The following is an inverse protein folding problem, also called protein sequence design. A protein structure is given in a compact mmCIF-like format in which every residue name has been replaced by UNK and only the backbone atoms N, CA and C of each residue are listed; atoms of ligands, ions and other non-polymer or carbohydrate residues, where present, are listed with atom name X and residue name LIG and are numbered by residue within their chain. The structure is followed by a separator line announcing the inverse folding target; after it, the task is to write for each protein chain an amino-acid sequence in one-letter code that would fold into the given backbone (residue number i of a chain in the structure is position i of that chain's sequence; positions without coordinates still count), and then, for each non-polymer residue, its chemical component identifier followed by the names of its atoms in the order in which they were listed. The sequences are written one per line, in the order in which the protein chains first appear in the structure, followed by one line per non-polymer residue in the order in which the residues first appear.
data_IF_060363145167
#
_entry.id   IF_060363145167
#
_cell.length_a   1.000
_cell.length_b   1.000
_cell.length_c   1.000
_cell.angle_alpha   90.00
_cell.angle_beta   90.00
_cell.angle_gamma   90.00
#
_symmetry.space_group_name_H-M   'P 1'
#
loop_
_entity.id
_entity.type
_entity.pdbx_description
1 polymer ?
#
# COMPACT_ATOMS: atom_id res chain seq x y z
N UNK A 1 -38.86 8.68 1.15
CA UNK A 1 -37.48 9.98 1.36
C UNK A 1 -36.32 9.16 1.95
N UNK A 2 -36.38 9.10 2.57
CA UNK A 2 -35.14 8.69 3.62
C UNK A 2 -34.42 7.67 2.67
N UNK A 3 -34.45 6.47 2.02
CA UNK A 3 -34.14 5.57 1.00
C UNK A 3 -33.15 6.29 0.04
N UNK A 4 -34.11 7.39 -0.48
CA UNK A 4 -33.29 8.11 -1.60
C UNK A 4 -32.01 8.73 -1.30
N UNK A 5 -31.88 9.12 -0.46
CA UNK A 5 -30.58 9.50 0.45
C UNK A 5 -29.55 8.90 0.28
N UNK A 6 -29.68 7.65 1.11
CA UNK A 6 -28.73 6.89 0.88
C UNK A 6 -28.12 6.73 -0.23
N UNK A 7 -28.92 6.31 -1.24
CA UNK A 7 -28.83 5.92 -2.71
C UNK A 7 -27.87 7.01 -3.30
N UNK A 8 -27.77 8.01 -2.89
CA UNK A 8 -27.42 9.04 -4.06
C UNK A 8 -26.19 9.38 -3.14
N UNK A 9 -25.07 8.51 -4.34
CA UNK A 9 -23.69 8.91 -4.01
C UNK A 9 -22.97 9.75 -3.69
N UNK A 10 -23.27 11.25 -4.27
CA UNK A 10 -22.92 12.53 -3.78
C UNK A 10 -23.05 12.99 -2.93
N UNK A 11 -24.02 12.38 -2.32
CA UNK A 11 -24.36 12.62 -0.62
C UNK A 11 -23.14 11.69 0.09
N UNK A 12 -23.27 10.71 0.18
CA UNK A 12 -22.30 9.56 0.60
C UNK A 12 -20.94 9.85 0.42
N UNK A 13 -20.52 10.50 -0.76
CA UNK A 13 -19.17 10.90 -1.08
C UNK A 13 -18.96 12.14 0.45
N UNK A 14 -19.87 13.32 0.36
CA UNK A 14 -19.94 14.30 1.38
C UNK A 14 -19.68 14.05 2.73
N UNK A 15 -20.73 12.99 2.81
CA UNK A 15 -20.24 12.23 4.42
C UNK A 15 -19.24 11.35 4.83
N UNK A 16 -18.73 10.87 3.69
CA UNK A 16 -17.29 9.91 3.99
C UNK A 16 -16.04 11.26 4.11
N UNK A 17 -16.19 12.04 3.32
CA UNK A 17 -15.22 13.51 3.33
C UNK A 17 -15.52 13.91 4.48
N UNK A 18 -16.61 14.29 5.33
CA UNK A 18 -16.23 14.70 6.65
C UNK A 18 -15.80 14.06 7.58
N UNK A 19 -16.13 12.52 7.57
CA UNK A 19 -16.04 11.68 8.31
C UNK A 19 -14.17 11.86 8.20
N UNK A 20 -13.68 11.69 7.22
CA UNK A 20 -12.17 11.94 7.31
C UNK A 20 -11.55 13.11 7.89
N UNK A 21 -12.41 14.45 7.53
CA UNK A 21 -12.09 15.53 7.82
C UNK A 21 -12.15 15.53 9.56
N UNK A 22 -13.24 14.72 10.55
CA UNK A 22 -13.59 14.98 11.76
C UNK A 22 -12.60 14.02 12.00
N UNK A 23 -12.13 12.59 11.73
CA UNK A 23 -10.93 11.82 12.21
C UNK A 23 -9.62 12.98 11.53
N UNK A 24 -9.16 13.25 10.90
CA UNK A 24 -8.24 14.39 11.13
C UNK A 24 -7.88 15.58 11.96
N UNK A 25 -8.79 16.35 12.05
CA UNK A 25 -9.05 16.86 13.30
C UNK A 25 -8.84 16.12 14.99
N UNK A 26 -9.65 14.63 15.15
CA UNK A 26 -9.57 14.52 16.17
C UNK A 26 -7.43 14.00 16.65
N UNK A 27 -7.44 14.33 15.63
CA UNK A 27 -5.30 13.98 15.63
C UNK A 27 -4.77 14.94 16.46
N UNK A 28 -5.06 16.30 16.25
CA UNK A 28 -4.30 17.12 16.60
C UNK A 28 -4.71 17.03 18.28
N UNK A 29 -3.16 17.47 18.80
CA UNK A 29 -2.77 17.58 20.14
C UNK A 29 -4.26 18.64 21.03
N UNK A 30 -4.26 19.18 20.36
CA UNK A 30 -4.98 20.85 20.95
C UNK A 30 -6.14 20.50 21.20
N UNK A 31 -6.63 19.72 20.29
CA UNK A 31 -8.29 19.69 20.14
C UNK A 31 -8.49 17.80 21.00
N UNK A 32 -6.91 17.30 21.50
CA UNK A 32 -7.23 15.75 21.81
C UNK A 32 -7.32 16.33 23.32
N UNK A 33 -6.86 17.03 23.82
CA UNK A 33 -6.46 17.41 25.40
C UNK A 33 -8.16 18.71 25.48
N UNK A 34 -8.88 18.68 24.33
CA UNK A 34 -9.43 20.09 25.01
C UNK A 34 -11.18 18.90 24.83
N UNK A 35 -12.36 19.99 26.20
CA UNK A 35 -13.49 19.20 26.40
C UNK A 35 -14.54 18.80 25.24
N UNK A 36 -13.77 19.59 23.86
CA UNK A 36 -14.58 19.27 22.77
C UNK A 36 -14.42 18.27 21.99
N UNK A 37 -13.32 17.13 22.40
CA UNK A 37 -13.15 15.75 22.20
C UNK A 37 -14.16 15.21 22.33
N UNK A 38 -15.28 14.96 23.40
CA UNK A 38 -15.83 14.61 23.67
C UNK A 38 -17.36 14.36 22.40
N UNK A 39 -17.45 15.67 22.53
CA UNK A 39 -18.23 15.90 21.04
C UNK A 39 -17.82 15.57 19.71
N UNK A 40 -16.61 15.21 19.72
CA UNK A 40 -16.07 14.67 18.38
C UNK A 40 -16.30 13.01 18.30
N UNK A 41 -15.87 12.18 19.45
CA UNK A 41 -16.38 10.68 19.51
C UNK A 41 -17.66 10.83 19.14
N UNK A 42 -18.83 11.51 20.09
CA UNK A 42 -20.13 11.46 19.12
C UNK A 42 -20.43 11.64 18.07
N UNK A 43 -19.81 12.29 17.08
CA UNK A 43 -19.95 12.82 15.78
C UNK A 43 -19.55 11.72 15.01
N UNK A 44 -18.07 11.07 15.50
CA UNK A 44 -17.24 9.83 14.70
C UNK A 44 -18.15 8.55 14.77
N UNK A 45 -18.93 7.97 16.09
CA UNK A 45 -20.23 7.38 16.05
C UNK A 45 -21.28 7.68 15.06
N UNK A 46 -21.83 8.74 15.15
CA UNK A 46 -23.14 9.11 14.02
C UNK A 46 -22.63 8.98 12.96
N UNK A 47 -21.20 9.20 12.29
CA UNK A 47 -21.03 9.08 11.15
C UNK A 47 -20.89 7.19 10.99
N UNK A 48 -20.39 6.35 11.62
CA UNK A 48 -20.50 5.04 11.88
C UNK A 48 -21.62 4.31 11.55
N UNK A 49 -22.78 5.03 12.79
CA UNK A 49 -23.81 4.84 12.35
C UNK A 49 -24.63 5.49 11.29
N UNK A 50 -24.55 6.03 10.57
CA UNK A 50 -24.73 6.77 8.77
C UNK A 50 -24.22 5.62 8.14
N UNK A 51 -23.15 4.59 8.01
CA UNK A 51 -22.20 4.11 7.33
C UNK A 51 -23.00 2.83 7.38
N UNK A 52 -23.57 2.51 8.71
CA UNK A 52 -24.11 1.00 9.03
C UNK A 52 -25.71 1.07 7.98
N UNK A 53 -26.17 2.23 8.57
CA UNK A 53 -27.78 2.63 7.61
C UNK A 53 -27.69 2.49 6.14
N UNK A 54 -27.04 3.15 5.86
CA UNK A 54 -25.82 3.11 3.99
C UNK A 54 -25.85 1.39 3.60
N UNK A 55 -25.66 0.76 4.17
CA UNK A 55 -25.79 -0.61 4.34
C UNK A 55 -26.55 -1.37 4.15
N UNK A 56 -27.56 -1.40 5.39
CA UNK A 56 -28.34 -1.78 5.44
C UNK A 56 -29.63 -1.75 4.36
N UNK A 57 -29.74 0.12 4.10
CA UNK A 57 -30.36 0.27 3.45
C UNK A 57 -30.22 -0.46 2.06
N UNK A 58 -29.25 -0.23 1.64
CA UNK A 58 -28.69 -0.80 -0.15
C UNK A 58 -28.84 -2.41 -0.15
N UNK A 59 -28.58 -3.41 1.51
CA UNK A 59 -29.08 -4.53 1.20
C UNK A 59 -30.52 -4.74 0.89
N UNK A 60 -31.09 -4.03 1.86
CA UNK A 60 -32.49 -4.03 1.57
C UNK A 60 -33.15 -3.59 0.47
N UNK A 61 -32.36 -2.96 -0.45
CA UNK A 61 -32.88 -2.33 -2.33
C UNK A 61 -32.86 -3.18 -3.06
N UNK A 62 -31.15 -3.49 -3.04
CA UNK A 62 -30.80 -4.61 -4.23
C UNK A 62 -30.51 -5.77 -3.62
N UNK A 63 -31.26 -6.42 -2.71
CA UNK A 63 -31.34 -7.90 -2.16
C UNK A 63 -29.56 -8.25 -1.45
N UNK A 64 -29.18 -9.62 -0.81
CA UNK A 64 -28.09 -10.01 -1.09
C UNK A 64 -27.31 -10.20 -1.73
N UNK A 65 -28.07 -10.94 -3.04
CA UNK A 65 -27.33 -11.83 -3.90
C UNK A 65 -26.76 -10.03 -4.69
N UNK A 66 -27.87 -8.75 -4.45
CA UNK A 66 -27.16 -7.90 -5.43
C UNK A 66 -26.22 -6.98 -5.19
N UNK A 67 -26.47 -6.98 -3.69
CA UNK A 67 -25.58 -6.03 -3.00
C UNK A 67 -23.88 -7.03 -2.69
N UNK A 68 -23.68 -8.10 -2.53
CA UNK A 68 -22.43 -8.80 -2.96
C UNK A 68 -21.92 -9.12 -4.37
N UNK A 69 -22.77 -8.85 -5.49
CA UNK A 69 -21.91 -8.79 -6.98
C UNK A 69 -21.18 -7.92 -7.25
N UNK A 70 -21.66 -6.72 -6.21
CA UNK A 70 -20.82 -5.26 -6.34
C UNK A 70 -19.43 -5.14 -5.15
N UNK A 71 -18.01 -4.89 -6.19
CA UNK A 71 -17.29 -5.06 -4.85
C UNK A 71 -17.29 -3.59 -4.12
N UNK A 72 -17.90 -2.91 -4.20
CA UNK A 72 -17.64 -1.54 -3.77
C UNK A 72 -18.46 -1.90 -2.43
N UNK A 73 -19.63 -2.38 -2.63
CA UNK A 73 -20.55 -2.44 -1.53
C UNK A 73 -20.09 -3.50 -0.69
N UNK A 74 -19.01 -4.63 -0.91
CA UNK A 74 -18.57 -5.22 -0.09
C UNK A 74 -17.40 -5.00 0.39
N UNK A 75 -16.61 -4.13 -0.63
CA UNK A 75 -15.45 -3.33 0.49
C UNK A 75 -15.95 -1.88 1.90
N UNK A 76 -17.51 -1.95 1.37
CA UNK A 76 -17.42 -0.44 2.37
C UNK A 76 -18.21 -1.38 3.51
N UNK A 77 -19.23 -2.47 3.52
CA UNK A 77 -19.37 -3.50 4.30
C UNK A 77 -18.51 -4.03 5.03
N UNK A 78 -16.89 -4.56 4.98
CA UNK A 78 -15.46 -4.75 5.61
C UNK A 78 -15.32 -4.03 6.67
N UNK A 79 -15.53 -2.48 5.52
CA UNK A 79 -15.24 -1.34 6.67
C UNK A 79 -16.21 -0.98 7.40
N UNK A 80 -17.61 -1.20 7.64
CA UNK A 80 -18.75 -1.14 8.72
C UNK A 80 -18.33 -1.68 9.76
N UNK A 81 -17.66 -3.09 9.56
CA UNK A 81 -17.73 -4.01 10.29
C UNK A 81 -16.39 -4.38 11.17
N UNK A 82 -15.24 -4.01 10.41
CA UNK A 82 -14.12 -3.78 11.89
C UNK A 82 -14.00 -2.24 11.88
N UNK A 83 -14.99 -1.57 11.68
CA UNK A 83 -14.93 -0.29 12.65
C UNK A 83 -15.84 -0.86 13.42
N UNK A 84 -16.78 -1.61 13.83
CA UNK A 84 -18.16 -2.12 14.65
C UNK A 84 -17.15 -2.35 16.52
N UNK A 85 -15.94 -2.86 16.23
CA UNK A 85 -15.37 -2.58 17.56
C UNK A 85 -15.60 -1.18 18.43
N UNK A 86 -15.26 -0.40 17.65
CA UNK A 86 -15.23 0.86 17.84
C UNK A 86 -16.27 1.82 18.85
N UNK A 87 -17.45 1.08 18.64
CA UNK A 87 -18.82 1.27 19.40
C UNK A 87 -18.44 0.41 20.50
N UNK A 88 -17.63 -0.28 20.89
CA UNK A 88 -17.88 -1.25 22.57
C UNK A 88 -16.76 -0.24 23.77
N UNK A 89 -15.80 0.35 22.89
CA UNK A 89 -14.98 0.78 23.55
C UNK A 89 -15.21 1.98 24.95
N UNK A 90 -16.11 3.19 24.43
CA UNK A 90 -16.73 3.80 25.22
C UNK A 90 -17.46 2.63 26.26
N UNK A 91 -18.21 1.60 25.83
CA UNK A 91 -18.97 0.85 27.05
C UNK A 91 -18.12 -0.22 28.15
N UNK A 92 -16.62 -0.47 27.50
CA UNK A 92 -16.42 -1.56 28.43
C UNK A 92 -15.42 -0.53 28.73
N UNK A 93 -15.41 -0.63 30.44
CA UNK A 93 -14.01 -0.63 30.94
C UNK A 93 -13.05 -1.59 30.70
N UNK A 94 -12.19 -1.23 29.63
CA UNK A 94 -10.82 -2.01 28.92
C UNK A 94 -10.29 -1.20 29.90
N UNK A 95 -8.64 -1.51 30.61
CA UNK A 95 -7.99 -1.04 31.05
C UNK A 95 -6.76 -0.77 29.39
N UNK A 96 -6.39 0.47 29.54
CA UNK A 96 -5.68 1.01 28.40
C UNK A 96 -4.91 0.10 27.46
N UNK A 97 -4.96 -0.69 27.38
CA UNK A 97 -4.41 -2.15 26.45
C UNK A 97 -3.17 -1.19 25.16
N UNK A 98 -2.42 -2.29 24.92
CA UNK A 98 -2.06 -1.86 23.29
C UNK A 98 -2.99 -2.33 22.27
N UNK A 99 -3.93 -3.08 22.79
CA UNK A 99 -5.49 -3.56 21.81
C UNK A 99 -6.27 -2.64 21.75
N UNK A 100 -6.29 -1.63 22.83
CA UNK A 100 -7.28 -0.69 22.39
C UNK A 100 -6.51 0.47 21.76
N UNK A 101 -5.80 0.91 21.79
CA UNK A 101 -5.06 1.81 20.93
C UNK A 101 -4.98 1.20 19.34
N UNK A 102 -4.85 -0.40 18.97
CA UNK A 102 -5.33 -0.62 17.52
C UNK A 102 -6.73 -0.77 17.25
N UNK A 103 -7.52 -1.16 18.18
CA UNK A 103 -9.29 -1.03 17.87
C UNK A 103 -9.37 0.31 17.18
N UNK A 104 -9.13 1.63 18.04
CA UNK A 104 -9.11 2.89 17.68
C UNK A 104 -9.07 3.53 16.62
N UNK A 105 -7.48 2.49 15.91
CA UNK A 105 -6.87 3.40 14.85
C UNK A 105 -7.88 2.20 13.58
N UNK A 106 -9.05 1.28 13.91
CA UNK A 106 -9.71 0.74 12.67
C UNK A 106 -10.00 2.02 11.97
N UNK A 107 -10.95 2.87 12.53
CA UNK A 107 -11.71 3.79 12.53
C UNK A 107 -10.77 4.74 11.41
N UNK A 108 -9.82 4.90 11.24
CA UNK A 108 -8.62 5.05 10.26
C UNK A 108 -9.00 5.04 8.74
N UNK A 109 -9.46 3.48 8.69
CA UNK A 109 -9.95 2.50 7.55
C UNK A 109 -10.85 3.11 6.68
N UNK A 110 -12.08 4.05 7.37
CA UNK A 110 -13.15 4.70 6.76
C UNK A 110 -12.85 5.87 5.97
N UNK A 111 -11.38 6.07 5.74
CA UNK A 111 -10.73 7.19 5.52
C UNK A 111 -10.54 6.41 3.43
N UNK A 112 -10.53 5.34 3.90
CA UNK A 112 -10.43 4.44 2.55
C UNK A 112 -11.42 4.62 1.60
N UNK A 113 -12.95 4.52 2.47
CA UNK A 113 -14.12 4.31 1.18
C UNK A 113 -14.14 5.71 0.48
N UNK A 114 -12.77 7.11 0.35
CA UNK A 114 -12.86 7.33 -0.82
C UNK A 114 -12.38 6.87 -1.97
N UNK A 115 -12.08 5.96 -1.57
CA UNK A 115 -11.49 5.33 -3.14
C UNK A 115 -12.56 4.98 -3.99
N UNK A 116 -13.66 4.83 -3.58
CA UNK A 116 -14.80 4.17 -4.15
C UNK A 116 -15.23 5.27 -5.12
N UNK A 117 -15.53 6.38 -4.90
CA UNK A 117 -15.30 7.36 -5.92
C UNK A 117 -14.10 7.58 -7.01
N UNK A 118 -13.52 7.50 -6.50
CA UNK A 118 -11.78 7.38 -8.15
C UNK A 118 -12.59 6.78 -9.21
N UNK A 119 -13.15 7.50 -10.01
CA UNK A 119 -13.15 7.02 -11.14
C UNK A 119 -12.04 5.84 -12.00
N UNK A 120 -12.44 4.58 -12.38
CA UNK A 120 -11.71 3.27 -12.82
C UNK A 120 -11.61 2.71 -11.75
N UNK A 121 -11.00 3.40 -10.40
CA UNK A 121 -10.67 2.46 -9.31
C UNK A 121 -9.83 1.07 -9.21
N UNK A 122 -11.30 0.23 -9.68
CA UNK A 122 -11.32 -1.16 -9.89
C UNK A 122 -10.09 -1.41 -10.86
N UNK A 123 -10.36 -0.90 -12.36
CA UNK A 123 -9.23 -1.21 -13.33
C UNK A 123 -7.55 -0.39 -12.66
N UNK A 124 -7.76 0.42 -12.02
CA UNK A 124 -6.19 0.76 -11.57
C UNK A 124 -5.82 0.07 -10.57
N UNK A 125 -6.26 -0.79 -9.96
CA UNK A 125 -6.17 -1.80 -8.67
C UNK A 125 -5.97 -3.42 -9.46
N UNK A 126 -6.98 -4.08 -10.27
CA UNK A 126 -6.53 -4.65 -11.33
C UNK A 126 -5.55 -4.74 -12.23
N UNK A 127 -5.55 -3.59 -12.67
CA UNK A 127 -3.78 -2.99 -12.76
C UNK A 127 -2.38 -3.20 -12.39
N UNK A 128 -2.43 -2.81 -10.86
CA UNK A 128 -1.62 -3.03 -9.47
C UNK A 128 -1.77 -4.35 -9.75
N UNK A 129 -2.47 -4.87 -9.02
CA UNK A 129 -2.44 -6.28 -8.83
C UNK A 129 -1.72 -7.59 -10.01
N UNK A 130 -2.18 -7.06 -11.27
CA UNK A 130 -1.28 -7.87 -12.35
C UNK A 130 0.29 -7.58 -12.23
N UNK A 131 0.44 -6.30 -12.11
CA UNK A 131 2.12 -6.04 -12.07
C UNK A 131 2.61 -6.79 -10.53
N UNK A 132 2.11 -6.64 -9.37
CA UNK A 132 2.90 -7.28 -8.36
C UNK A 132 2.57 -8.49 -8.84
N UNK A 133 2.08 -9.34 -9.20
CA UNK A 133 1.94 -10.94 -9.40
C UNK A 133 3.38 -11.32 -10.41
N UNK A 134 3.25 -10.41 -11.75
CA UNK A 134 3.98 -10.72 -12.67
C UNK A 134 6.03 -10.42 -11.70
N UNK A 135 6.00 -9.73 -11.16
CA UNK A 135 7.00 -9.20 -10.44
C UNK A 135 7.50 -9.95 -8.64
N UNK A 136 6.54 -11.09 -8.56
CA UNK A 136 6.74 -11.29 -7.05
C UNK A 136 8.04 -11.75 -7.13
N UNK A 137 8.22 -12.84 -8.42
CA UNK A 137 9.64 -13.94 -8.34
C UNK A 137 11.09 -12.67 -8.43
N UNK A 138 10.88 -11.37 -9.05
CA UNK A 138 11.66 -10.42 -8.89
C UNK A 138 11.82 -10.06 -7.74
N UNK A 139 10.15 -9.36 -6.99
CA UNK A 139 10.46 -8.66 -5.48
C UNK A 139 11.11 -10.01 -4.78
N UNK A 140 10.70 -11.34 -4.96
CA UNK A 140 11.21 -12.30 -3.73
C UNK A 140 12.85 -12.54 -4.32
N UNK A 141 12.92 -12.30 -5.60
CA UNK A 141 14.69 -12.87 -5.22
C UNK A 141 15.87 -11.47 -4.79
N UNK A 142 15.08 -9.86 -4.61
CA UNK A 142 15.33 -8.91 -4.10
C UNK A 142 15.44 -9.15 -2.13
N UNK A 143 13.99 -9.47 -1.78
CA UNK A 143 13.99 -9.63 -0.11
C UNK A 143 14.96 -10.78 -0.27
N UNK A 144 14.97 -11.70 -0.47
CA UNK A 144 16.51 -12.71 -0.99
C UNK A 144 17.69 -12.17 -0.37
N UNK A 145 18.27 -11.31 -1.80
CA UNK A 145 19.72 -10.84 -1.52
C UNK A 145 19.68 -10.19 -0.15
N UNK A 146 18.40 -9.39 0.30
CA UNK A 146 18.79 -8.49 1.21
C UNK A 146 18.52 -9.51 2.52
N UNK A 147 18.30 -10.31 2.51
CA UNK A 147 18.50 -11.33 3.93
C UNK A 147 19.71 -12.22 3.60
N UNK A 148 20.11 -12.41 2.39
CA UNK A 148 21.78 -12.84 2.77
C UNK A 148 22.79 -11.86 2.83
N UNK A 149 22.52 -10.36 2.77
CA UNK A 149 23.40 -9.12 2.89
C UNK A 149 23.39 -8.91 3.89
N UNK A 150 21.95 -8.62 4.64
CA UNK A 150 22.12 -8.85 6.23
C UNK A 150 22.48 -9.73 7.18
N UNK A 151 22.61 -11.33 6.95
CA UNK A 151 23.02 -12.20 7.61
C UNK A 151 24.57 -12.12 7.50
N UNK A 152 25.61 -11.65 6.21
CA UNK A 152 27.04 -11.52 6.00
C UNK A 152 27.26 -10.30 6.65
N UNK A 153 26.34 -9.03 6.45
CA UNK A 153 26.88 -7.96 7.21
C UNK A 153 26.62 -8.01 8.50
N UNK A 154 25.84 -8.42 9.36
CA UNK A 154 25.53 -9.15 11.11
C UNK A 154 27.06 -9.28 11.11
N UNK A 155 27.58 -10.54 10.39
CA UNK A 155 28.20 -11.07 10.75
C UNK A 155 29.66 -10.47 11.27
N UNK A 156 29.83 -9.38 9.91
CA UNK A 156 31.32 -8.82 9.85
C UNK A 156 31.55 -7.71 10.82
N UNK A 157 30.22 -7.08 10.57
CA UNK A 157 29.33 -5.46 11.46
C UNK A 157 29.25 -5.11 12.29
N UNK A 158 28.23 -6.13 12.84
CA UNK A 158 27.68 -6.69 13.63
C UNK A 158 27.82 -5.90 15.25
N UNK A 159 29.21 -6.07 15.68
CA UNK A 159 30.22 -5.70 16.50
C UNK A 159 30.91 -4.78 16.64
N UNK A 160 31.15 -4.03 15.23
CA UNK A 160 31.20 -2.77 15.27
C UNK A 160 30.43 -1.42 15.17
N UNK A 161 29.19 -1.91 14.46
CA UNK A 161 27.60 -1.08 14.35
C UNK A 161 26.87 -1.76 15.02
N UNK A 162 26.64 -2.31 16.32
CA UNK A 162 25.46 -2.90 16.68
C UNK A 162 23.99 -2.50 16.44
N UNK A 163 24.12 -1.05 16.94
CA UNK A 163 22.69 -0.01 16.21
C UNK A 163 22.14 -0.42 14.71
N UNK A 164 23.08 -1.12 13.86
CA UNK A 164 22.57 -1.05 12.41
C UNK A 164 22.46 -2.32 12.16
N UNK A 165 23.94 -3.29 12.79
CA UNK A 165 24.23 -4.70 12.00
C UNK A 165 24.18 -5.53 13.25
N UNK A 166 23.64 -5.34 14.77
CA UNK A 166 23.36 -6.31 16.01
C UNK A 166 22.88 -7.20 15.99
N UNK A 167 21.97 -7.50 15.07
CA UNK A 167 20.48 -9.06 14.91
C UNK A 167 20.81 -8.69 13.78
N UNK A 168 20.55 -9.88 12.68
CA UNK A 168 20.16 -9.63 11.30
C UNK A 168 18.54 -9.18 11.09
N UNK A 169 18.03 -9.16 12.02
CA UNK A 169 16.49 -8.36 11.58
C UNK A 169 17.06 -6.87 12.15
N UNK A 170 17.30 -6.16 12.69
CA UNK A 170 17.91 -4.81 12.81
C UNK A 170 18.90 -4.51 11.00
N UNK A 171 19.53 -5.53 10.52
CA UNK A 171 20.29 -5.77 9.43
C UNK A 171 19.74 -5.83 8.33
N UNK A 172 18.58 -6.51 8.28
CA UNK A 172 17.70 -6.16 6.78
C UNK A 172 16.88 -4.60 6.49
N UNK A 173 16.37 -3.75 7.85
CA UNK A 173 16.84 -2.88 7.64
C UNK A 173 17.64 -2.02 7.25
N UNK A 174 19.13 -2.11 7.64
CA UNK A 174 19.74 -1.59 7.14
C UNK A 174 20.45 -1.90 5.37
N UNK A 175 20.32 -2.79 5.35
CA UNK A 175 20.59 -3.73 3.85
C UNK A 175 19.54 -3.00 3.02
N UNK A 176 18.05 -2.94 3.27
CA UNK A 176 16.97 -2.22 2.41
C UNK A 176 17.25 -0.46 2.39
N UNK A 177 18.04 -0.41 3.09
CA UNK A 177 18.01 1.20 3.04
C UNK A 177 19.35 1.57 1.95
N UNK A 178 20.39 0.40 1.97
CA UNK A 178 21.19 0.99 0.60
C UNK A 178 20.78 0.19 -0.88
N UNK A 179 19.51 -0.85 -0.61
CA UNK A 179 19.26 -1.24 -1.72
C UNK A 179 18.04 -0.54 -2.44
N UNK A 180 17.35 0.70 -1.44
CA UNK A 180 16.54 2.11 -2.15
C UNK A 180 17.42 3.23 -2.29
N UNK A 181 18.95 2.74 -2.35
CA UNK A 181 19.98 4.21 -2.22
C UNK A 181 19.64 5.19 -1.17
N UNK A 182 18.88 5.29 -0.29
CA UNK A 182 19.07 5.99 0.91
C UNK A 182 20.31 5.62 1.75
N UNK A 183 20.74 7.02 2.10
CA UNK A 183 21.90 7.04 2.76
C UNK A 183 22.84 6.27 2.88
N UNK A 184 23.12 6.07 1.57
CA UNK A 184 23.77 4.46 1.34
C UNK A 184 25.72 5.19 1.52
N UNK A 185 26.15 6.77 1.49
CA UNK A 185 27.64 6.89 1.90
C UNK A 185 27.61 6.65 3.84
N UNK A 186 26.33 6.87 4.47
CA UNK A 186 26.35 7.20 5.62
C UNK A 186 26.64 5.90 6.11
N UNK A 187 26.56 4.48 5.89
CA UNK A 187 26.85 3.62 6.66
C UNK A 187 28.57 2.96 6.53
N UNK A 188 28.77 3.13 5.15
CA UNK A 188 30.17 3.03 5.63
C UNK A 188 30.99 4.24 6.32
N UNK A 189 30.85 5.29 6.28
CA UNK A 189 31.37 6.25 6.59
C UNK A 189 31.39 6.17 8.43
N UNK A 190 30.06 5.95 8.90
CA UNK A 190 29.95 5.61 10.29
C UNK A 190 31.17 3.79 10.65
N UNK A 191 31.25 3.34 10.09
CA UNK A 191 31.86 1.59 9.91
C UNK A 191 33.66 2.52 10.20
N UNK A 192 33.48 3.28 9.39
CA UNK A 192 35.08 3.82 9.15
C UNK A 192 35.43 4.58 9.91
N UNK A 193 34.26 5.38 10.98
CA UNK A 193 34.56 6.22 12.09
C UNK A 193 34.83 5.62 13.57
N UNK A 194 34.62 4.19 13.42
CA UNK A 194 34.82 3.33 14.30
C UNK A 194 36.21 2.27 14.02
N UNK A 195 37.30 2.89 13.33
CA UNK A 195 38.81 2.01 13.26
C UNK A 195 38.65 1.02 12.45
N UNK A 196 40.08 1.25 11.86
CA UNK A 196 40.68 0.17 10.75
C UNK A 196 41.86 0.92 10.04
N UNK A 197 42.38 -0.51 9.72
CA UNK A 197 43.84 0.04 8.63
C UNK A 197 43.28 0.34 7.71
N UNK A 198 44.27 1.52 7.29
CA UNK A 198 43.61 2.42 5.66
C UNK A 198 42.97 1.00 5.18
N UNK A 199 43.63 0.07 4.33
CA UNK A 199 43.22 -0.67 2.93
C UNK A 199 41.99 -1.66 3.62
N UNK A 200 41.58 -1.36 4.97
CA UNK A 200 40.24 -2.25 5.38
C UNK A 200 39.42 -1.47 5.46
N UNK A 201 39.47 0.17 5.42
CA UNK A 201 38.68 1.25 5.29
C UNK A 201 37.78 1.13 3.79
N UNK A 202 38.87 0.78 2.50
CA UNK A 202 38.77 1.23 1.65
C UNK A 202 38.12 -0.38 1.03
N UNK A 203 38.40 -1.74 1.43
CA UNK A 203 37.73 -2.60 1.30
C UNK A 203 36.17 -2.61 1.93
N UNK A 204 35.95 -1.95 3.03
CA UNK A 204 34.75 -1.78 3.48
C UNK A 204 34.01 -0.79 2.88
N UNK A 205 34.18 -0.34 2.16
CA UNK A 205 33.86 1.27 1.20
C UNK A 205 33.23 0.19 -0.36
N UNK A 206 34.07 -0.62 -0.66
CA UNK A 206 34.16 -1.48 -1.69
C UNK A 206 32.94 -2.58 -1.77
N UNK A 207 33.02 -2.96 -0.66
CA UNK A 207 31.76 -4.00 0.08
C UNK A 207 30.32 -3.49 -0.20
N UNK A 208 30.07 -1.89 0.62
CA UNK A 208 29.14 -1.17 0.62
C UNK A 208 28.98 -0.82 -1.04
N UNK A 209 29.76 -0.26 -1.51
CA UNK A 209 29.96 0.03 -2.80
C UNK A 209 29.26 -0.94 -3.79
N UNK A 210 29.75 -2.41 -3.44
CA UNK A 210 28.93 -3.40 -4.17
C UNK A 210 27.29 -3.81 -3.94
N UNK A 211 27.41 -3.73 -2.80
CA UNK A 211 25.59 -3.92 -2.20
C UNK A 211 24.88 -2.67 -3.18
N UNK A 212 25.46 -1.68 -3.10
CA UNK A 212 24.62 -0.20 -3.72
C UNK A 212 24.35 -0.73 -5.16
N UNK A 213 25.77 -1.49 -5.58
CA UNK A 213 25.60 -1.06 -7.41
C UNK A 213 24.62 -2.59 -7.50
N UNK A 214 24.79 -3.76 -6.75
CA UNK A 214 23.89 -4.49 -7.05
C UNK A 214 22.76 -4.53 -6.94
N UNK A 215 22.22 -4.39 -5.88
CA UNK A 215 20.77 -4.24 -5.43
C UNK A 215 20.24 -2.81 -5.40
N UNK A 216 20.70 -2.32 -5.22
CA UNK A 216 20.21 -0.73 -5.59
C UNK A 216 20.10 -0.28 -6.94
N UNK A 217 21.49 -0.14 -7.72
CA UNK A 217 21.32 0.56 -8.94
C UNK A 217 20.50 -0.63 -9.92
N UNK A 218 21.23 -2.17 -9.89
CA UNK A 218 20.80 -3.24 -11.12
C UNK A 218 19.56 -3.62 -10.04
N UNK A 219 19.53 -4.00 -9.22
CA UNK A 219 18.08 -5.22 -8.59
C UNK A 219 16.81 -4.14 -8.13
N UNK A 220 17.05 -2.69 -8.35
CA UNK A 220 15.84 -1.63 -8.44
C UNK A 220 15.28 -1.87 -9.80
N UNK A 221 16.16 -1.34 -10.39
CA UNK A 221 16.34 -0.90 -12.22
C UNK A 221 15.74 -2.09 -12.75
N UNK A 222 15.85 -3.33 -12.56
CA UNK A 222 15.46 -5.15 -13.02
C UNK A 222 14.12 -4.76 -12.31
N UNK A 223 13.63 -4.55 -11.07
CA UNK A 223 12.49 -4.98 -10.43
C UNK A 223 11.33 -3.29 -11.37
N UNK A 224 12.61 -2.18 -11.72
CA UNK A 224 11.50 -1.06 -12.22
C UNK A 224 10.95 -1.60 -13.69
N UNK A 225 11.98 -2.20 -14.56
CA UNK A 225 11.98 -2.76 -15.33
C UNK A 225 10.60 -3.62 -15.65
N UNK A 226 10.40 -4.82 -15.23
CA UNK A 226 9.79 -5.70 -14.95
C UNK A 226 8.12 -5.23 -14.83
N UNK A 227 8.53 -4.43 -14.07
CA UNK A 227 6.88 -3.54 -13.59
C UNK A 227 6.27 -2.50 -14.65
N UNK A 228 7.46 -2.03 -14.97
CA UNK A 228 6.73 -1.27 -15.97
C UNK A 228 6.38 -2.17 -17.92
N UNK A 229 7.38 -3.49 -18.20
CA UNK A 229 6.62 -3.70 -19.07
C UNK A 229 5.19 -4.77 -18.55
N UNK A 230 5.14 -5.54 -17.73
CA UNK A 230 3.82 -6.13 -17.49
C UNK A 230 3.17 -4.58 -17.42
N UNK A 231 3.30 -3.69 -16.91
CA UNK A 231 2.02 -2.31 -16.89
C UNK A 231 1.38 -2.02 -18.21
N UNK A 232 2.67 -2.53 -19.34
CA UNK A 232 2.51 -1.85 -20.72
C UNK A 232 2.23 -3.07 -21.60
N UNK A 233 2.13 -4.17 -21.14
CA UNK A 233 1.89 -5.49 -21.98
C UNK A 233 0.46 -5.30 -22.54
N UNK A 234 -0.77 -4.79 -21.85
CA UNK A 234 -1.93 -4.59 -22.07
C UNK A 234 -2.02 -3.67 -23.25
N UNK A 235 -1.46 -2.93 -23.45
CA UNK A 235 -1.14 -2.10 -24.67
C UNK A 235 -0.76 -2.79 -25.76
N UNK A 236 0.97 -3.23 -25.48
CA UNK A 236 1.39 -4.04 -26.82
C UNK A 236 0.23 -5.33 -27.25
N UNK A 237 -0.34 -6.00 -26.21
CA UNK A 237 -1.11 -7.27 -26.82
C UNK A 237 -2.49 -6.42 -28.04
N UNK A 238 -2.50 -5.49 -27.56
CA UNK A 238 -4.18 -4.49 -28.09
C UNK A 238 -3.44 -4.33 -30.13
N UNK A 239 -2.15 -3.78 -29.77
CA UNK A 239 -1.47 -3.22 -30.87
C UNK A 239 -1.07 -4.64 -31.79
N UNK A 240 -0.31 -5.34 -31.37
CA UNK A 240 -0.42 -6.65 -32.01
C UNK A 240 -1.35 -7.51 -32.75
N UNK A 241 -2.73 -7.24 -32.01
CA UNK A 241 -3.38 -8.04 -32.33
C UNK A 241 -4.09 -7.07 -33.33
N UNK A 242 -3.96 -5.68 -33.52
CA UNK A 242 -4.42 -4.79 -34.69
C UNK A 242 -3.78 -4.91 -36.27
N UNK A 243 -2.56 -4.67 -36.04
CA UNK A 243 -1.48 -5.41 -36.68
C UNK A 243 -1.97 -6.74 -37.48
N UNK A 244 -1.61 -7.51 -36.97
CA UNK A 244 -2.27 -8.50 -37.47
C UNK A 244 -3.04 -9.19 -38.24
N UNK A 245 -4.94 -8.36 -37.26
CA UNK A 245 -5.44 -7.97 -38.22
C UNK A 245 -5.27 -6.92 -39.85
N UNK A 246 -4.55 -6.17 -39.71
CA UNK A 246 -4.47 -5.14 -40.90
C UNK A 246 -3.38 -6.08 -42.09
N UNK A 247 -2.17 -6.99 -41.44
CA UNK A 247 -1.80 -7.76 -42.61
C UNK A 247 -2.30 -8.85 -42.74
N UNK A 248 -3.34 -9.40 -42.14
CA UNK A 248 -4.61 -10.41 -42.78
C UNK A 248 -5.27 -9.58 -43.84
N UNK A 249 -5.86 -8.24 -43.87
CA UNK A 249 -6.97 -7.33 -44.46
C UNK A 249 -5.82 -6.79 -46.06
N UNK A 250 -4.53 -6.42 -45.76
CA UNK A 250 -3.62 -6.82 -46.70
C UNK A 250 -3.59 -7.63 -47.60
N UNK A 251 -3.30 -8.97 -46.86
CA UNK A 251 -3.35 -9.98 -47.60
C UNK A 251 -3.99 -10.50 -48.64
N UNK A 252 -5.28 -10.21 -48.00
CA UNK A 252 -7.16 -10.72 -48.76
C UNK A 252 -6.93 -9.49 -49.81
N UNK A 253 -6.41 -8.45 -49.81
CA UNK A 253 -6.88 -7.83 -50.51
C UNK A 253 -5.76 -7.68 -52.02
N UNK A 254 -4.59 -8.76 -51.85
CA UNK A 254 -3.43 -8.55 -52.49
C UNK A 254 -4.30 -9.84 -53.52
N UNK A 255 -4.72 -10.62 -52.88
CA UNK A 255 -5.52 -11.42 -53.51
C UNK A 255 -6.50 -10.94 -54.33
N UNK A 256 -7.48 -10.62 -53.83
CA UNK A 256 -8.28 -10.03 -54.72
C UNK A 256 -7.78 -9.19 -55.76
N UNK A 257 -7.25 -8.36 -55.74
CA UNK A 257 -6.40 -7.44 -57.04
C UNK A 257 -5.57 -8.60 -58.19
N UNK A 258 -5.30 -9.89 -57.29
CA UNK A 258 -4.58 -11.03 -58.31
C UNK A 258 -5.60 -11.28 -59.15
N UNK A 259 -6.73 -11.25 -59.32
CA UNK A 259 -7.85 -11.77 -60.00
C UNK A 259 -8.11 -10.79 -60.94
#
# INVERSE_FOLDING_TARGET
MFKRIFLREKVMLTIVVLNALLIYFMYFPAVHKSPAYIWLEYLDIVFLTIFLLEAIVKISHYGWEGYFDDYWNRFDLAIVVLSLPTFLVPFVDIPNTGVIIVLRLFRLIRIARVLRFVPNMHHILKGLGRAVKASVFVLFALAFLIFIFAIITCHFYGSMLPERFGDPLISIYSIFQLFTLEGWYEIPDAVAKKGGVGWMLGATRLYFGFIVLLGGVFGMSLANAVFVDEMTMDNNNKLEEKIDRLEAQIGELKEMLRK
#
